data_IF_909077549059
#
_entry.id   IF_909077549059
#
_cell.length_a   1.000
_cell.length_b   1.000
_cell.length_c   1.000
_cell.angle_alpha   90.00
_cell.angle_beta   90.00
_cell.angle_gamma   90.00
#
_symmetry.space_group_name_H-M   'P 1'
#
loop_
_entity.id
_entity.type
_entity.pdbx_description
1 polymer ?
#
# COMPACT_ATOMS: atom_id res chain seq x y z
N UNK A 1 -29.78 35.88 12.08
CA UNK A 1 -29.39 34.88 11.89
C UNK A 1 -27.75 34.47 11.68
N UNK A 2 -27.88 33.97 13.74
CA UNK A 2 -26.71 32.92 13.92
C UNK A 2 -25.39 32.24 13.21
N UNK A 3 -24.47 32.53 12.26
CA UNK A 3 -23.67 31.44 12.02
C UNK A 3 -23.58 30.23 12.83
N UNK A 4 -23.95 29.09 12.55
CA UNK A 4 -23.74 27.72 12.73
C UNK A 4 -22.12 27.46 13.20
N UNK A 5 -21.88 26.75 14.16
CA UNK A 5 -20.92 26.56 14.55
C UNK A 5 -19.51 26.10 13.70
N UNK A 6 -18.48 27.17 13.74
CA UNK A 6 -17.01 26.72 12.75
C UNK A 6 -16.70 25.78 12.46
N UNK A 7 -16.20 25.12 11.20
CA UNK A 7 -16.07 23.82 10.71
C UNK A 7 -14.91 23.34 11.82
N UNK A 8 -15.10 22.06 11.76
CA UNK A 8 -14.11 21.28 12.91
C UNK A 8 -12.88 21.35 12.16
N UNK A 9 -11.46 20.78 12.61
CA UNK A 9 -10.39 20.63 11.74
C UNK A 9 -10.13 19.80 11.19
N UNK A 10 -10.88 18.75 11.27
CA UNK A 10 -10.90 17.36 10.33
C UNK A 10 -11.82 17.67 9.42
N UNK A 11 -12.68 18.36 8.70
CA UNK A 11 -13.32 19.28 7.69
C UNK A 11 -12.40 20.20 6.69
N UNK A 12 -11.53 20.74 7.69
CA UNK A 12 -10.17 21.90 6.98
C UNK A 12 -9.40 21.13 6.18
N UNK A 13 -8.85 19.87 7.36
CA UNK A 13 -8.14 19.13 6.61
C UNK A 13 -8.01 18.69 5.54
N UNK A 14 -7.62 18.35 4.12
CA UNK A 14 -7.63 18.06 3.03
C UNK A 14 -6.68 16.57 2.99
N UNK A 15 -7.22 15.81 3.10
CA UNK A 15 -5.78 14.24 2.67
C UNK A 15 -5.22 14.75 1.23
N UNK A 16 -4.16 14.07 0.92
CA UNK A 16 -3.78 13.88 -0.51
C UNK A 16 -3.60 12.64 -0.95
N UNK A 17 -2.97 12.28 -2.02
CA UNK A 17 -2.27 10.98 -1.71
C UNK A 17 -0.85 10.48 -1.52
N UNK A 18 -0.42 11.71 -1.37
CA UNK A 18 1.29 11.63 -0.64
C UNK A 18 0.81 11.93 0.93
N UNK A 19 -0.15 12.73 1.23
CA UNK A 19 -0.13 12.97 2.82
C UNK A 19 -1.36 12.80 3.47
N UNK A 20 -1.52 11.85 4.14
CA UNK A 20 -2.33 10.79 4.99
C UNK A 20 -3.41 11.64 5.49
N UNK A 21 -4.58 11.55 6.04
CA UNK A 21 -5.50 11.78 7.06
C UNK A 21 -4.83 11.36 8.62
N UNK A 22 -3.91 12.40 9.27
CA UNK A 22 -3.69 12.49 10.88
C UNK A 22 -4.72 11.53 11.75
N UNK A 23 -4.10 10.90 12.32
CA UNK A 23 -4.89 9.57 13.52
C UNK A 23 -5.88 9.99 14.06
N UNK A 24 -5.20 11.66 14.71
CA UNK A 24 -6.03 12.20 15.67
C UNK A 24 -7.59 12.62 15.17
N UNK A 25 -7.71 13.10 13.76
CA UNK A 25 -8.45 13.44 12.77
C UNK A 25 -9.37 12.97 12.24
N UNK A 26 -9.01 11.59 12.19
CA UNK A 26 -10.08 10.55 11.29
C UNK A 26 -11.20 9.96 12.28
N UNK A 27 -12.20 10.46 12.48
CA UNK A 27 -13.43 9.87 12.64
C UNK A 27 -13.72 8.19 13.47
N UNK A 28 -13.13 7.90 12.74
CA UNK A 28 -13.28 6.36 12.61
C UNK A 28 -12.07 5.58 13.96
N UNK A 29 -10.86 6.64 14.48
CA UNK A 29 -10.06 6.43 15.79
C UNK A 29 -10.49 6.43 16.57
N UNK A 30 -11.79 7.09 16.99
CA UNK A 30 -12.67 7.32 18.27
C UNK A 30 -13.77 6.61 18.19
N UNK A 31 -14.39 5.38 17.34
CA UNK A 31 -15.24 4.63 17.00
C UNK A 31 -15.07 3.46 18.28
N UNK A 32 -15.68 3.26 19.31
CA UNK A 32 -15.75 2.62 20.33
C UNK A 32 -16.75 1.25 20.03
N UNK A 33 -17.28 0.90 19.41
CA UNK A 33 -18.15 -0.08 18.53
C UNK A 33 -17.68 -1.50 19.31
N UNK A 34 -18.92 -2.71 19.51
CA UNK A 34 -18.02 -4.15 19.88
C UNK A 34 -17.16 -4.57 19.07
N UNK A 35 -17.33 -4.47 17.39
CA UNK A 35 -17.07 -5.02 16.07
C UNK A 35 -15.31 -4.38 16.34
N UNK A 36 -15.21 -3.41 16.12
CA UNK A 36 -14.03 -2.43 16.26
C UNK A 36 -13.01 -3.08 17.09
N UNK A 37 -13.51 -3.20 18.13
CA UNK A 37 -12.36 -3.82 19.36
C UNK A 37 -12.44 -5.53 19.24
N UNK A 38 -13.23 -5.88 18.30
CA UNK A 38 -12.91 -7.22 18.41
C UNK A 38 -12.17 -7.45 17.07
N UNK A 39 -12.19 -6.92 16.04
CA UNK A 39 -11.30 -6.38 14.75
C UNK A 39 -9.39 -6.39 15.57
N UNK A 40 -9.68 -5.03 16.29
CA UNK A 40 -8.47 -4.67 17.02
C UNK A 40 -7.62 -5.88 17.81
N UNK A 41 -8.57 -6.78 18.74
CA UNK A 41 -7.99 -7.94 19.61
C UNK A 41 -7.32 -8.91 18.45
N UNK A 42 -8.25 -8.87 17.55
CA UNK A 42 -7.89 -10.63 16.88
C UNK A 42 -6.56 -10.14 15.96
N UNK A 43 -6.40 -8.08 15.37
CA UNK A 43 -5.07 -8.05 15.13
C UNK A 43 -3.83 -8.10 15.94
N UNK A 44 -4.31 -7.35 17.01
CA UNK A 44 -2.99 -7.48 17.96
C UNK A 44 -2.75 -9.05 18.44
N UNK A 45 -3.51 -10.11 18.46
CA UNK A 45 -3.01 -11.38 18.74
C UNK A 45 -2.43 -11.70 17.82
N UNK A 46 -2.52 -11.68 16.30
CA UNK A 46 -2.04 -12.16 15.41
C UNK A 46 -0.83 -11.15 15.36
N UNK A 47 -0.76 -10.10 15.43
CA UNK A 47 0.65 -9.46 15.51
C UNK A 47 1.07 -10.13 16.84
N UNK A 48 0.95 -10.11 18.36
CA UNK A 48 1.63 -10.80 19.17
C UNK A 48 2.52 -12.18 18.98
N UNK A 49 1.69 -13.42 18.03
CA UNK A 49 1.26 -14.35 17.83
C UNK A 49 2.74 -14.36 17.08
N UNK A 50 2.81 -13.83 15.84
CA UNK A 50 4.31 -13.46 15.04
C UNK A 50 5.62 -12.47 15.62
N UNK A 51 5.07 -11.99 16.43
CA UNK A 51 6.17 -11.44 17.03
C UNK A 51 6.91 -12.20 18.01
N UNK A 52 6.41 -12.82 18.80
CA UNK A 52 6.77 -14.03 19.74
C UNK A 52 7.54 -15.11 18.63
N UNK A 53 6.97 -15.57 17.39
CA UNK A 53 7.57 -16.70 16.73
C UNK A 53 9.35 -15.89 16.21
N UNK A 54 9.43 -14.46 15.93
CA UNK A 54 10.29 -14.29 15.47
C UNK A 54 11.03 -14.06 16.91
N UNK A 55 10.83 -14.13 18.10
CA UNK A 55 12.24 -13.36 19.07
C UNK A 55 11.75 -14.79 19.38
N UNK A 56 11.53 -15.97 19.78
CA UNK A 56 11.95 -17.60 19.84
C UNK A 56 13.11 -17.65 18.79
N UNK A 57 13.28 -17.57 17.43
CA UNK A 57 13.97 -17.57 16.30
C UNK A 57 15.41 -16.56 16.51
N UNK A 58 15.44 -15.52 16.78
CA UNK A 58 16.11 -14.60 17.06
C UNK A 58 17.45 -14.67 18.47
N UNK A 59 16.33 -15.24 19.69
CA UNK A 59 17.00 -15.59 21.00
C UNK A 59 17.58 -17.24 21.07
N UNK A 60 17.59 -17.80 19.80
CA UNK A 60 18.08 -19.15 19.88
C UNK A 60 19.82 -18.89 19.92
N UNK A 61 19.92 -20.09 20.77
CA UNK A 61 21.50 -20.22 20.98
C UNK A 61 22.24 -20.66 19.82
N UNK A 62 21.34 -21.35 18.94
CA UNK A 62 22.11 -21.79 17.98
C UNK A 62 21.14 -21.11 17.04
N UNK A 63 21.32 -20.05 16.59
CA UNK A 63 20.56 -19.29 15.10
C UNK A 63 20.63 -19.61 13.75
N UNK A 64 19.97 -19.75 12.54
CA UNK A 64 20.46 -19.58 11.54
C UNK A 64 21.13 -18.31 10.67
N UNK A 65 21.83 -18.77 9.92
CA UNK A 65 22.39 -17.61 9.43
C UNK A 65 21.94 -16.42 8.63
N UNK A 66 20.63 -16.97 8.38
CA UNK A 66 19.40 -15.76 7.66
C UNK A 66 17.99 -16.32 8.41
N UNK A 67 17.48 -15.79 9.02
CA UNK A 67 15.68 -16.03 9.72
C UNK A 67 15.19 -14.95 8.53
N UNK A 68 14.20 -16.29 7.88
CA UNK A 68 13.70 -16.06 6.19
C UNK A 68 11.91 -15.50 6.96
N UNK A 69 11.81 -14.33 6.65
CA UNK A 69 10.05 -14.05 6.75
C UNK A 69 9.36 -14.10 5.53
N UNK A 70 8.74 -15.27 5.82
CA UNK A 70 7.33 -15.51 4.84
C UNK A 70 6.76 -14.29 3.86
N UNK A 71 6.58 -13.16 5.14
CA UNK A 71 5.97 -12.50 4.24
C UNK A 71 6.75 -11.61 3.50
N UNK A 72 8.02 -11.46 3.75
CA UNK A 72 9.12 -11.03 2.77
C UNK A 72 8.94 -11.67 0.76
N UNK A 73 9.09 -13.18 1.22
CA UNK A 73 9.21 -13.91 -0.03
C UNK A 73 7.89 -14.18 -0.61
N UNK A 74 6.95 -14.01 0.17
CA UNK A 74 5.45 -13.58 -0.70
C UNK A 74 5.63 -12.57 -1.32
N UNK A 75 5.76 -11.38 -0.91
CA UNK A 75 6.12 -10.01 -1.19
C UNK A 75 6.96 -9.68 -2.99
N UNK A 76 8.46 -10.90 -2.73
CA UNK A 76 8.88 -10.77 -3.67
C UNK A 76 8.53 -11.50 -4.51
N UNK A 77 8.55 -12.98 -4.43
CA UNK A 77 7.66 -14.04 -5.30
C UNK A 77 5.84 -12.93 -6.15
N UNK A 78 5.02 -11.96 -5.32
CA UNK A 78 4.47 -11.14 -6.18
C UNK A 78 4.62 -10.30 -7.02
N UNK A 79 5.81 -9.70 -6.75
CA UNK A 79 6.46 -8.99 -7.50
C UNK A 79 7.04 -9.36 -9.21
N UNK A 80 7.66 -10.16 -8.80
CA UNK A 80 8.73 -11.20 -9.59
C UNK A 80 7.69 -12.25 -10.40
N UNK A 81 7.39 -13.33 -10.00
CA UNK A 81 7.02 -14.38 -10.72
C UNK A 81 5.59 -14.00 -10.64
N UNK A 82 4.46 -13.43 -10.00
CA UNK A 82 3.26 -13.51 -10.12
C UNK A 82 2.58 -12.77 -11.09
N UNK A 83 3.09 -11.78 -12.01
CA UNK A 83 2.37 -10.67 -12.77
C UNK A 83 2.14 -11.24 -14.11
N UNK A 84 2.96 -11.97 -14.47
CA UNK A 84 2.26 -12.46 -15.76
C UNK A 84 1.06 -13.73 -15.55
N UNK A 85 1.34 -14.46 -15.10
CA UNK A 85 -0.15 -15.94 -14.12
C UNK A 85 -1.22 -14.90 -14.08
N UNK A 86 -1.38 -13.67 -13.78
CA UNK A 86 -1.97 -13.04 -13.06
C UNK A 86 -3.04 -11.99 -14.25
N UNK A 87 -2.27 -11.36 -15.24
CA UNK A 87 -1.87 -10.65 -16.19
C UNK A 87 -3.19 -11.30 -17.31
N UNK A 88 -4.04 -10.25 -17.35
CA UNK A 88 -5.57 -10.39 -18.45
C UNK A 88 -5.16 -9.35 -19.26
N UNK A 89 -5.07 -9.70 -21.35
CA UNK A 89 -5.26 -9.06 -22.02
C UNK A 89 -6.46 -7.85 -22.12
N UNK A 90 -6.98 -6.89 -21.46
CA UNK A 90 -7.94 -6.18 -21.50
C UNK A 90 -7.73 -4.93 -22.61
N UNK A 91 -9.15 -4.31 -22.75
CA UNK A 91 -8.81 -2.76 -24.05
C UNK A 91 -7.88 -1.81 -23.14
N UNK A 92 -8.15 -2.11 -21.31
CA UNK A 92 -7.62 -0.96 -21.32
C UNK A 92 -6.02 -1.67 -20.47
N UNK A 93 -5.29 -2.26 -20.57
CA UNK A 93 -3.97 -2.89 -20.36
C UNK A 93 -3.45 -2.60 -21.38
N UNK A 94 -4.19 -3.19 -22.75
CA UNK A 94 -3.55 -3.16 -23.88
C UNK A 94 -3.16 -1.30 -24.29
N UNK A 95 -4.12 -0.70 -24.02
CA UNK A 95 -4.23 1.09 -24.73
C UNK A 95 -3.13 1.38 -23.63
N UNK A 96 -2.96 1.01 -22.37
CA UNK A 96 -1.56 1.64 -21.53
C UNK A 96 -0.78 1.01 -21.96
N UNK A 97 -0.27 -0.11 -22.33
CA UNK A 97 0.67 -1.00 -23.19
C UNK A 97 1.11 0.16 -24.48
N UNK A 98 0.31 -0.09 -25.39
CA UNK A 98 0.50 0.44 -26.66
C UNK A 98 0.82 1.99 -26.44
N UNK A 99 0.07 2.76 -25.57
CA UNK A 99 0.80 4.28 -24.95
C UNK A 99 2.08 4.41 -24.54
N UNK A 100 2.49 4.02 -23.75
CA UNK A 100 3.63 3.56 -22.74
C UNK A 100 4.60 3.02 -23.25
N UNK A 101 4.21 1.64 -24.52
CA UNK A 101 5.71 1.62 -25.00
C UNK A 101 5.98 2.17 -26.56
N UNK A 102 4.72 3.06 -26.69
CA UNK A 102 5.22 2.80 -28.41
C UNK A 102 5.20 4.91 -28.91
N UNK A 103 4.34 5.50 -27.57
CA UNK A 103 4.01 6.42 -27.86
C UNK A 103 5.66 7.31 -27.58
N UNK A 104 6.40 7.02 -26.58
CA UNK A 104 7.56 7.70 -26.16
C UNK A 104 8.56 7.61 -27.54
N UNK A 105 8.30 6.17 -28.30
CA UNK A 105 9.37 6.31 -29.27
C UNK A 105 8.78 7.12 -31.13
N UNK A 106 7.68 6.92 -30.65
CA UNK A 106 7.11 8.22 -31.63
C UNK A 106 7.45 9.58 -31.49
N UNK A 107 7.08 9.95 -30.24
CA UNK A 107 7.61 11.19 -29.87
C UNK A 107 8.76 11.72 -30.12
N UNK A 108 9.70 10.45 -29.82
CA UNK A 108 11.09 11.15 -30.21
C UNK A 108 11.72 10.88 -31.55
N UNK A 109 11.23 9.38 -32.39
CA UNK A 109 11.07 10.07 -33.71
C UNK A 109 10.79 11.02 -34.22
N UNK A 110 9.95 11.97 -33.91
CA UNK A 110 8.84 12.97 -34.62
C UNK A 110 9.96 13.84 -34.34
N UNK A 111 10.46 14.49 -32.91
CA UNK A 111 11.53 15.41 -32.19
C UNK A 111 13.01 15.34 -33.31
N UNK A 112 13.51 13.94 -32.99
CA UNK A 112 14.34 13.85 -33.87
C UNK A 112 14.81 14.13 -34.97
N UNK A 113 13.35 13.76 -35.61
CA UNK A 113 13.17 14.42 -37.44
C UNK A 113 12.68 15.75 -37.81
N UNK A 114 12.50 16.36 -36.39
CA UNK A 114 12.23 17.75 -36.85
C UNK A 114 13.61 18.70 -36.93
N UNK A 115 14.66 18.18 -35.39
CA UNK A 115 15.69 18.59 -35.26
C UNK A 115 17.15 18.66 -36.57
N UNK A 116 16.61 17.24 -36.92
CA UNK A 116 17.66 16.76 -38.57
C UNK A 116 17.01 16.70 -39.63
#
# INVERSE_FOLDING_TARGET
>A
MAEGPPPTAAQRYRPNRFVSLPAELDPNTYDASPEKRRAEAERLALRARLKRQYQLQLNNPNPPAIIEDPALIRWAYARTQNVYPTFRPTPKTSLLGAIFAIGPLLFWGAAFKIDR
#
